data_IF_563694015127
#
_entry.id   IF_563694015127
#
_cell.length_a   1.000
_cell.length_b   1.000
_cell.length_c   1.000
_cell.angle_alpha   90.00
_cell.angle_beta   90.00
_cell.angle_gamma   90.00
#
_symmetry.space_group_name_H-M   'P 1'
#
loop_
_entity.id
_entity.type
_entity.pdbx_description
1 polymer ?
#
# COMPACT_ATOMS: atom_id res chain seq x y z
N UNK A 1 17.85 -30.13 -7.83
CA UNK A 1 18.13 -28.93 -6.79
C UNK A 1 17.24 -28.09 -7.58
N UNK A 2 16.52 -27.66 -6.94
CA UNK A 2 15.53 -26.80 -7.54
C UNK A 2 15.55 -25.08 -7.29
N UNK A 3 15.64 -24.47 -8.05
CA UNK A 3 16.00 -23.09 -7.91
C UNK A 3 15.05 -22.14 -8.48
N UNK A 4 14.35 -21.61 -7.05
CA UNK A 4 13.29 -20.90 -6.89
C UNK A 4 13.61 -19.30 -6.89
N UNK A 5 12.83 -18.91 -8.52
CA UNK A 5 13.39 -17.01 -8.78
C UNK A 5 12.21 -16.35 -8.25
N UNK A 6 12.38 -15.48 -7.22
CA UNK A 6 11.44 -14.92 -7.41
C UNK A 6 11.34 -13.30 -7.81
N UNK A 7 9.95 -13.38 -8.76
CA UNK A 7 9.89 -12.34 -9.86
C UNK A 7 8.96 -10.66 -8.87
N UNK A 8 9.71 -9.53 -9.02
CA UNK A 8 8.87 -8.57 -8.11
C UNK A 8 7.10 -8.50 -9.10
N UNK A 9 6.21 -7.98 -8.04
CA UNK A 9 5.10 -8.11 -8.83
C UNK A 9 4.38 -7.19 -7.84
N UNK A 10 3.48 -6.05 -8.75
CA UNK A 10 2.52 -5.27 -7.83
C UNK A 10 1.19 -5.99 -7.89
N UNK A 11 0.85 -5.68 -6.56
CA UNK A 11 -0.75 -6.43 -6.42
C UNK A 11 -1.57 -4.80 -5.76
N UNK A 12 -2.80 -4.76 -7.01
CA UNK A 12 -3.40 -3.58 -5.90
C UNK A 12 -4.70 -4.29 -5.18
N UNK A 13 -4.63 -3.79 -4.03
CA UNK A 13 -5.81 -4.44 -2.87
C UNK A 13 -6.80 -3.06 -2.54
N UNK A 14 -7.99 -3.30 -2.87
CA UNK A 14 -9.30 -2.18 -2.53
C UNK A 14 -8.87 -1.85 -1.34
N UNK A 15 -8.74 -0.56 -0.59
CA UNK A 15 -9.05 0.44 0.01
C UNK A 15 -10.03 -0.35 1.15
N UNK A 16 -11.04 -0.38 0.64
CA UNK A 16 -12.21 -1.37 1.98
C UNK A 16 -12.05 -2.69 2.46
N UNK A 17 -11.22 -3.35 1.60
CA UNK A 17 -10.56 -4.83 1.76
C UNK A 17 -9.52 -4.87 2.77
N UNK A 18 -8.54 -3.43 3.55
CA UNK A 18 -7.95 -3.62 4.36
C UNK A 18 -7.91 -3.33 5.36
N UNK A 19 -9.46 -3.07 6.37
CA UNK A 19 -8.94 -2.87 7.84
C UNK A 19 -9.89 -4.97 8.11
N UNK A 20 -10.54 -5.40 7.07
CA UNK A 20 -10.60 -6.48 7.31
C UNK A 20 -9.35 -7.65 7.16
N UNK A 21 -8.71 -7.45 6.01
CA UNK A 21 -7.22 -8.16 6.20
C UNK A 21 -6.57 -7.76 6.87
N UNK A 22 -6.29 -6.72 7.50
CA UNK A 22 -5.84 -6.52 8.83
C UNK A 22 -5.83 -7.21 10.31
N UNK A 23 -7.43 -7.25 10.42
CA UNK A 23 -7.69 -7.93 11.42
C UNK A 23 -7.41 -9.68 11.15
N UNK A 24 -7.80 -10.11 10.29
CA UNK A 24 -7.43 -11.61 9.96
C UNK A 24 -6.19 -11.89 10.15
N UNK A 25 -5.09 -10.91 9.45
CA UNK A 25 -3.32 -10.76 9.63
C UNK A 25 -3.60 -11.04 10.95
N UNK A 26 -3.64 -10.50 11.37
CA UNK A 26 -3.56 -10.19 13.14
C UNK A 26 -3.61 -11.21 13.65
N UNK A 27 -5.20 -11.83 13.31
CA UNK A 27 -6.16 -13.56 14.16
C UNK A 27 -5.06 -14.38 13.58
N UNK A 28 -4.13 -14.37 12.24
CA UNK A 28 -3.28 -15.64 12.10
C UNK A 28 -2.04 -15.38 12.56
N UNK A 29 -1.47 -14.18 13.10
CA UNK A 29 -0.07 -13.93 13.92
C UNK A 29 -0.02 -14.48 15.21
N UNK A 30 -1.42 -15.15 15.95
CA UNK A 30 -1.72 -15.51 17.29
C UNK A 30 -1.57 -14.71 18.46
N UNK A 31 -1.00 -14.89 19.73
CA UNK A 31 -1.30 -14.63 20.81
C UNK A 31 0.06 -13.38 20.91
N UNK A 32 1.26 -13.39 19.88
CA UNK A 32 2.44 -12.21 19.78
C UNK A 32 1.84 -11.31 18.84
N UNK A 33 0.58 -11.45 18.13
CA UNK A 33 0.60 -10.26 17.10
C UNK A 33 0.32 -9.39 17.07
N UNK A 34 -0.14 -8.89 18.25
CA UNK A 34 -0.79 -7.29 18.20
C UNK A 34 0.65 -6.02 18.53
N UNK A 35 1.60 -6.21 19.10
CA UNK A 35 2.18 -5.54 18.82
C UNK A 35 3.66 -5.85 17.78
N UNK A 36 3.30 -6.73 16.93
CA UNK A 36 3.94 -6.96 15.44
C UNK A 36 3.89 -5.66 15.10
N UNK A 37 5.09 -5.10 14.32
CA UNK A 37 5.10 -3.88 13.16
C UNK A 37 3.73 -4.71 12.17
N UNK A 38 3.07 -3.81 11.47
CA UNK A 38 2.29 -4.20 10.43
C UNK A 38 3.01 -3.86 9.12
N UNK A 39 2.94 -4.73 8.16
CA UNK A 39 3.73 -5.17 6.82
C UNK A 39 2.92 -4.82 5.86
N UNK A 40 3.18 -4.82 4.24
CA UNK A 40 2.71 -5.04 3.49
C UNK A 40 2.39 -6.68 2.77
N UNK A 41 3.40 -7.28 3.38
CA UNK A 41 3.10 -8.77 3.22
C UNK A 41 2.34 -9.68 3.94
N UNK A 42 1.92 -8.94 5.47
CA UNK A 42 0.95 -9.26 6.27
C UNK A 42 -0.32 -9.24 5.57
N UNK A 43 -0.60 -7.91 4.86
CA UNK A 43 -2.20 -8.24 3.84
C UNK A 43 -1.90 -8.87 2.84
N UNK A 44 -1.07 -8.94 2.09
CA UNK A 44 -0.95 -9.83 0.72
C UNK A 44 -0.99 -11.23 1.03
N UNK A 45 -0.34 -11.92 1.80
CA UNK A 45 -0.44 -13.03 2.71
C UNK A 45 -2.11 -13.64 3.35
N UNK A 46 -2.51 -12.63 3.73
CA UNK A 46 -3.73 -12.75 4.09
C UNK A 46 -4.94 -12.43 2.71
N UNK A 47 -4.78 -11.73 1.78
CA UNK A 47 -5.27 -11.69 0.69
C UNK A 47 -5.30 -12.73 -0.51
N UNK A 48 -4.23 -13.54 -0.66
CA UNK A 48 -3.87 -14.34 -0.91
C UNK A 48 -4.46 -15.59 -0.31
N UNK A 49 -4.71 -15.77 0.82
CA UNK A 49 -5.44 -17.03 1.96
C UNK A 49 -7.26 -16.80 1.80
N UNK A 50 -7.50 -14.82 1.89
CA UNK A 50 -8.98 -15.06 1.49
C UNK A 50 -9.81 -15.17 -0.26
N UNK A 51 -8.49 -15.58 -1.06
CA UNK A 51 -8.33 -15.50 -2.16
C UNK A 51 -8.78 -14.47 -3.02
N UNK A 52 -8.99 -13.07 -2.56
CA UNK A 52 -8.75 -12.03 -3.14
C UNK A 52 -7.91 -11.95 -4.40
N UNK A 53 -6.52 -12.93 -4.31
CA UNK A 53 -5.83 -12.47 -5.80
C UNK A 53 -5.29 -13.71 -5.89
N UNK A 54 -6.26 -14.12 -6.98
CA UNK A 54 -6.64 -15.56 -7.24
C UNK A 54 -5.49 -16.17 -8.01
N UNK A 55 -5.23 -15.35 -9.14
CA UNK A 55 -3.82 -15.31 -9.81
C UNK A 55 -2.54 -15.92 -8.83
N UNK A 56 -2.46 -15.56 -7.77
CA UNK A 56 -1.41 -16.01 -6.93
C UNK A 56 -2.58 -17.33 -6.23
N UNK A 57 -3.12 -18.02 -5.98
CA UNK A 57 -3.96 -19.08 -5.60
C UNK A 57 -2.97 -20.44 -5.61
N UNK A 58 -1.71 -20.40 -6.61
CA UNK A 58 -0.96 -21.58 -6.80
C UNK A 58 0.14 -21.24 -5.55
N UNK A 59 0.44 -20.45 -4.95
CA UNK A 59 1.59 -19.80 -3.90
C UNK A 59 0.76 -20.36 -2.66
N UNK A 60 -0.61 -20.87 -2.18
CA UNK A 60 -0.79 -21.21 -1.37
C UNK A 60 -0.53 -22.88 -1.08
N UNK A 61 0.18 -22.97 0.03
CA UNK A 61 0.58 -24.37 0.12
C UNK A 61 -0.59 -25.16 1.62
N UNK A 62 -1.04 -24.62 2.20
CA UNK A 62 -2.08 -25.21 3.06
C UNK A 62 -2.94 -24.04 3.38
N UNK A 63 -3.81 -24.35 4.10
CA UNK A 63 -5.30 -23.74 4.54
C UNK A 63 -4.56 -22.38 5.10
N UNK A 64 -3.11 -22.35 5.65
CA UNK A 64 -2.74 -21.52 6.93
C UNK A 64 -1.32 -20.70 6.44
N UNK A 65 -0.24 -21.09 5.10
CA UNK A 65 0.79 -20.83 4.60
C UNK A 65 0.84 -20.53 3.43
N UNK A 66 1.60 -19.91 2.68
CA UNK A 66 1.47 -19.28 1.78
C UNK A 66 3.40 -19.13 1.22
N UNK A 67 3.56 -19.49 -0.02
CA UNK A 67 4.78 -19.42 -0.46
C UNK A 67 5.30 -18.22 -1.32
N UNK A 68 5.25 -17.69 -0.30
CA UNK A 68 5.68 -15.46 -0.58
C UNK A 68 6.61 -15.35 0.35
N UNK A 69 7.32 -14.75 -0.52
CA UNK A 69 8.59 -14.39 0.53
C UNK A 69 8.53 -12.46 0.09
N UNK A 70 7.99 -12.02 1.30
CA UNK A 70 8.14 -10.53 1.64
C UNK A 70 9.67 -10.80 2.88
N UNK A 71 10.72 -10.17 1.80
CA UNK A 71 11.88 -9.71 2.34
C UNK A 71 11.75 -8.97 3.81
N UNK A 72 12.00 -10.03 4.83
CA UNK A 72 11.74 -9.24 6.47
C UNK A 72 12.71 -7.69 6.91
N UNK A 73 13.81 -8.11 5.96
CA UNK A 73 14.47 -7.23 6.54
C UNK A 73 14.61 -5.68 5.51
N UNK A 74 14.15 -6.09 3.92
CA UNK A 74 13.71 -4.77 3.34
C UNK A 74 12.30 -4.39 3.29
N UNK A 75 11.64 -4.93 4.17
CA UNK A 75 9.74 -4.80 3.99
C UNK A 75 9.64 -3.47 4.88
N UNK A 76 9.85 -1.89 4.19
CA UNK A 76 8.95 -1.42 4.47
C UNK A 76 7.71 -1.30 5.45
N UNK A 77 7.95 -1.09 7.17
CA UNK A 77 6.55 -0.89 7.93
C UNK A 77 5.51 -0.23 6.86
N UNK A 78 4.16 -0.75 7.37
CA UNK A 78 3.32 0.18 7.04
C UNK A 78 3.66 1.52 7.63
N UNK A 79 3.13 2.92 7.10
CA UNK A 79 3.29 3.89 7.50
C UNK A 79 2.07 4.82 7.34
N UNK A 80 1.23 5.60 7.98
CA UNK A 80 0.35 6.14 8.20
C UNK A 80 0.90 7.68 8.74
N UNK A 81 0.58 8.91 8.12
CA UNK A 81 0.95 10.37 8.48
C UNK A 81 2.57 10.46 9.11
N UNK A 82 3.54 9.44 8.44
CA UNK A 82 4.62 9.03 8.49
C UNK A 82 5.23 8.32 9.61
N UNK A 83 4.40 7.55 10.13
CA UNK A 83 4.12 7.00 11.63
C UNK A 83 4.16 5.04 11.01
N UNK A 84 5.42 4.13 11.36
CA UNK A 84 5.24 3.58 11.42
C UNK A 84 4.23 2.42 12.63
N UNK A 85 3.24 1.76 12.17
CA UNK A 85 2.23 1.34 12.89
C UNK A 85 2.00 -0.26 13.22
N UNK A 86 2.12 -0.75 14.43
CA UNK A 86 1.48 -2.10 15.02
C UNK A 86 0.56 -2.67 13.61
N UNK A 87 0.13 -3.60 14.03
CA UNK A 87 -1.25 -4.55 13.56
C UNK A 87 -2.35 -3.96 13.79
N UNK A 88 -2.61 -3.62 14.84
CA UNK A 88 -3.75 -2.77 16.18
C UNK A 88 -3.70 -1.47 15.62
N UNK A 89 -2.85 -0.40 15.47
CA UNK A 89 -2.71 0.24 15.26
C UNK A 89 -3.12 0.74 13.59
N UNK A 90 -2.91 0.20 12.70
CA UNK A 90 -3.06 -0.13 11.09
C UNK A 90 -4.71 -0.48 11.36
N UNK A 91 -5.51 -1.00 12.16
CA UNK A 91 -6.89 -1.27 12.22
C UNK A 91 -7.66 0.11 12.62
N UNK A 92 -7.01 0.11 13.95
CA UNK A 92 -7.54 1.43 14.23
C UNK A 92 -7.94 2.87 13.36
N UNK A 93 -7.01 2.98 12.47
CA UNK A 93 -6.46 4.02 12.16
C UNK A 93 -6.98 3.43 10.52
N UNK A 94 -7.86 2.27 9.99
CA UNK A 94 -8.01 2.16 8.79
C UNK A 94 -9.56 2.19 9.38
N UNK A 95 -10.40 1.60 10.17
CA UNK A 95 -11.29 1.54 10.89
C UNK A 95 -11.88 3.00 10.87
N UNK A 96 -11.11 3.84 11.66
CA UNK A 96 -11.58 5.51 12.09
C UNK A 96 -12.87 5.95 10.66
N UNK A 97 -13.90 6.39 10.83
CA UNK A 97 -15.03 7.16 10.44
C UNK A 97 -14.23 8.16 9.41
N UNK A 98 -13.46 8.03 8.41
CA UNK A 98 -12.72 9.33 7.50
C UNK A 98 -13.59 10.78 7.75
N UNK A 99 -12.64 11.30 8.77
CA UNK A 99 -12.93 12.65 8.90
C UNK A 99 -12.53 13.31 7.59
N UNK A 100 -13.32 14.28 7.57
CA UNK A 100 -13.36 15.06 5.61
C UNK A 100 -11.91 15.99 5.77
N UNK A 101 -10.56 15.15 5.38
CA UNK A 101 -9.96 16.14 5.08
C UNK A 101 -10.17 17.07 3.79
N UNK A 102 -10.45 18.27 4.28
CA UNK A 102 -10.75 19.33 3.19
C UNK A 102 -9.58 19.87 2.70
N UNK A 103 -9.61 19.59 1.85
CA UNK A 103 -8.13 20.01 0.64
C UNK A 103 -8.33 21.15 0.50
N UNK A 104 -7.29 21.47 1.62
CA UNK A 104 -7.15 22.97 0.88
C UNK A 104 -6.29 22.94 -0.34
N UNK A 105 -7.14 23.04 -1.00
CA UNK A 105 -6.42 23.57 -2.64
C UNK A 105 -5.71 24.74 -2.33
N UNK A 106 -4.26 24.45 -3.00
CA UNK A 106 -3.24 25.22 -3.19
C UNK A 106 -4.37 26.88 -3.22
N UNK A 107 -4.01 27.86 -2.90
CA UNK A 107 -4.54 29.13 -3.25
C UNK A 107 -3.22 29.29 -4.20
N UNK A 108 -4.19 29.30 -5.57
CA UNK A 108 -3.30 29.81 -6.56
C UNK A 108 -3.51 31.76 -6.10
N UNK A 109 -2.25 31.97 -5.79
CA UNK A 109 -2.01 33.35 -5.61
C UNK A 109 -2.22 33.95 -7.16
N UNK A 110 -3.85 34.56 -7.44
CA UNK A 110 -3.86 35.26 -8.62
C UNK A 110 -3.50 36.85 -7.99
N UNK A 111 -1.99 36.99 -8.85
CA UNK A 111 -1.34 38.33 -8.64
C UNK A 111 -0.89 38.40 -10.09
N UNK A 112 -1.16 39.56 -10.92
CA UNK A 112 -1.17 40.16 -11.65
C UNK A 112 -1.08 39.80 -13.29
N UNK A 113 -1.98 40.17 -13.64
CA UNK A 113 -2.80 40.75 -14.84
C UNK A 113 -1.31 42.12 -15.24
N UNK A 114 -1.44 41.74 -16.41
CA UNK A 114 -0.73 42.43 -17.59
C UNK A 114 0.79 42.63 -17.81
N UNK A 115 1.25 41.68 -18.40
CA UNK A 115 2.30 42.30 -19.35
C UNK A 115 2.31 41.23 -20.65
N UNK A 116 1.97 41.82 -22.14
CA UNK A 116 2.30 41.72 -23.37
C UNK A 116 3.56 41.78 -23.47
N UNK A 117 3.83 40.70 -23.70
CA UNK A 117 4.90 40.65 -25.26
C UNK A 117 5.09 39.51 -26.07
N UNK A 118 4.94 39.22 -27.05
CA UNK A 118 6.05 38.62 -27.88
C UNK A 118 6.92 37.23 -27.83
N UNK A 119 5.95 36.04 -28.97
CA UNK A 119 6.54 34.85 -29.01
C UNK A 119 6.60 34.87 -30.24
N UNK A 120 8.41 35.01 -30.28
CA UNK A 120 9.61 34.84 -31.57
C UNK A 120 9.33 33.65 -32.12
N UNK A 121 9.15 33.45 -33.46
CA UNK A 121 9.13 32.23 -34.27
C UNK A 121 10.48 31.79 -34.65
N UNK A 122 11.29 30.81 -34.16
CA UNK A 122 12.34 30.13 -34.75
C UNK A 122 12.32 30.35 -36.23
N UNK A 123 12.12 31.05 -37.29
CA UNK A 123 12.66 29.83 -38.70
C UNK A 123 13.66 28.45 -38.77
N UNK A 124 13.51 27.78 -39.07
CA UNK A 124 14.30 26.62 -39.55
C UNK A 124 15.03 27.10 -40.91
N UNK A 125 16.10 27.15 -40.67
CA UNK A 125 17.13 27.65 -42.00
C UNK A 125 17.11 26.22 -42.67
N UNK A 126 17.41 26.38 -44.07
CA UNK A 126 17.32 24.92 -45.45
C UNK A 126 18.91 25.31 -45.36
#
# INVERSE_FOLDING_TARGET
>A
MQLKIYVPRTIEIPTEYLPALAKRALDSLGEGGADAQATRGHLVRQAVMDGLLRELDVLRLDETTVDLFCDPQGEAPLEIDNRSLSMNELIDSLSAPKAPTATKRPEAVDRLRGKEERIIPIRRAA
#
